data_IF_903214778381
#
_entry.id   IF_903214778381
#
_cell.length_a   1.000
_cell.length_b   1.000
_cell.length_c   1.000
_cell.angle_alpha   90.00
_cell.angle_beta   90.00
_cell.angle_gamma   90.00
#
_symmetry.space_group_name_H-M   'P 1'
#
loop_
_entity.id
_entity.type
_entity.pdbx_description
1 polymer ?
#
# COMPACT_ATOMS: atom_id res chain seq x y z
N UNK A 1 17.35 -4.64 20.27
CA UNK A 1 16.47 -4.42 18.86
C UNK A 1 17.86 -4.64 17.87
N UNK A 2 17.92 -5.08 16.56
CA UNK A 2 18.54 -4.50 15.25
C UNK A 2 17.91 -3.95 14.51
N UNK A 3 18.24 -2.43 14.61
CA UNK A 3 17.61 -1.08 13.78
C UNK A 3 18.50 -1.26 12.58
N UNK A 4 17.46 -0.95 10.82
CA UNK A 4 17.58 -1.25 10.11
C UNK A 4 17.00 0.42 9.40
N UNK A 5 18.33 0.65 8.69
CA UNK A 5 17.46 1.86 7.57
C UNK A 5 16.83 1.25 6.34
N UNK A 6 15.36 1.59 6.65
CA UNK A 6 14.68 1.43 4.94
C UNK A 6 15.13 2.96 4.05
N UNK A 7 15.14 2.49 2.88
CA UNK A 7 14.69 3.30 1.97
C UNK A 7 14.02 3.15 0.88
N UNK A 8 12.79 4.13 0.91
CA UNK A 8 11.70 4.02 -0.17
C UNK A 8 11.88 4.88 -1.72
N UNK A 9 11.11 3.72 -2.92
CA UNK A 9 11.53 4.85 -3.79
C UNK A 9 9.51 4.32 -4.47
N UNK A 10 8.88 5.93 -4.49
CA UNK A 10 7.28 5.26 -4.77
C UNK A 10 6.98 5.63 -6.60
N UNK A 11 6.29 5.03 -6.92
CA UNK A 11 5.79 4.85 -8.35
C UNK A 11 4.38 4.44 -8.83
N UNK A 12 4.13 5.60 -9.23
CA UNK A 12 2.75 5.13 -10.18
C UNK A 12 2.29 3.99 -10.97
N UNK A 13 1.65 2.61 -10.80
CA UNK A 13 1.62 1.84 -11.89
C UNK A 13 0.49 2.39 -12.68
N UNK A 14 -0.66 3.02 -12.65
CA UNK A 14 -1.76 3.05 -13.28
C UNK A 14 -2.99 3.19 -12.27
N UNK A 15 -4.64 2.63 -13.06
CA UNK A 15 -5.69 2.82 -12.25
C UNK A 15 -6.02 1.29 -11.87
N UNK A 16 -7.11 1.17 -11.09
CA UNK A 16 -7.24 -0.52 -10.71
C UNK A 16 -8.77 0.34 -10.28
N UNK A 17 -10.04 -0.72 -9.73
CA UNK A 17 -11.07 -0.83 -8.63
C UNK A 17 -10.79 -1.72 -7.29
N UNK A 18 -11.32 -1.21 -6.02
CA UNK A 18 -11.68 -1.79 -4.85
C UNK A 18 -12.68 -1.97 -4.64
N UNK A 19 -13.16 -3.26 -4.42
CA UNK A 19 -14.72 -3.66 -3.81
C UNK A 19 -15.01 -4.05 -2.53
N UNK A 20 -15.85 -3.13 -2.15
CA UNK A 20 -16.07 -3.44 -0.66
C UNK A 20 -17.52 -3.35 -0.62
N UNK A 21 -18.23 -4.71 -0.31
CA UNK A 21 -19.40 -5.13 -0.22
C UNK A 21 -20.06 -4.90 -1.51
N UNK A 22 -20.80 -3.95 -1.44
CA UNK A 22 -21.52 -3.90 -3.56
C UNK A 22 -21.24 -2.10 -3.74
N UNK A 23 -20.00 -1.47 -3.39
CA UNK A 23 -19.57 -0.37 -3.46
C UNK A 23 -18.13 -0.75 -4.37
N UNK A 24 -17.81 0.18 -5.54
CA UNK A 24 -16.55 -0.40 -6.28
C UNK A 24 -16.10 1.51 -6.80
N UNK A 25 -15.09 1.22 -6.31
CA UNK A 25 -14.01 2.57 -5.70
C UNK A 25 -13.25 2.76 -6.80
N UNK A 26 -13.09 3.23 -7.68
CA UNK A 26 -12.00 3.90 -8.56
C UNK A 26 -10.88 4.36 -8.07
N UNK A 27 -9.47 4.04 -8.29
CA UNK A 27 -8.43 4.07 -7.55
C UNK A 27 -7.37 4.21 -8.95
N UNK A 28 -6.11 5.16 -7.96
CA UNK A 28 -4.83 4.60 -9.02
C UNK A 28 -3.87 3.89 -7.85
N UNK A 29 -2.88 3.39 -8.63
CA UNK A 29 -1.77 2.24 -7.93
C UNK A 29 -1.02 3.03 -7.69
N UNK A 30 -0.35 3.03 -6.27
CA UNK A 30 0.90 3.57 -6.00
C UNK A 30 2.11 2.26 -5.34
N UNK A 31 3.41 1.72 -6.04
CA UNK A 31 3.75 0.59 -5.76
C UNK A 31 5.42 1.43 -4.99
N UNK A 32 5.29 1.15 -3.88
CA UNK A 32 6.75 1.60 -3.41
C UNK A 32 7.67 0.29 -2.90
N UNK A 33 8.76 0.12 -3.74
CA UNK A 33 9.86 -0.51 -3.53
C UNK A 33 10.89 -0.01 -2.35
N UNK A 34 10.70 -0.51 -1.19
CA UNK A 34 11.49 -0.58 0.01
C UNK A 34 12.76 -1.63 -0.02
N UNK A 35 13.86 -0.61 0.22
CA UNK A 35 15.25 -1.46 0.42
C UNK A 35 16.00 -0.80 2.10
N UNK A 36 16.72 -2.04 2.02
CA UNK A 36 18.07 -1.58 3.32
C UNK A 36 18.96 -2.57 3.06
N UNK A 37 20.24 -2.50 3.61
CA UNK A 37 21.74 -2.77 3.17
C UNK A 37 21.28 -4.73 3.02
N UNK A 38 20.28 -4.62 4.23
CA UNK A 38 20.32 -6.72 3.49
C UNK A 38 19.29 -7.46 3.04
N UNK A 39 17.97 -6.72 2.78
CA UNK A 39 16.88 -7.14 1.63
C UNK A 39 16.30 -5.75 0.94
N UNK A 40 15.19 -6.28 -0.05
CA UNK A 40 14.18 -5.24 -0.14
C UNK A 40 13.16 -6.23 -0.62
N UNK A 41 11.59 -5.45 -0.49
CA UNK A 41 10.58 -5.40 -0.53
C UNK A 41 9.80 -4.80 -1.21
N UNK A 42 8.34 -4.89 -1.95
CA UNK A 42 7.49 -4.28 -2.29
C UNK A 42 6.19 -4.03 -1.62
N UNK A 43 5.78 -2.49 -1.51
CA UNK A 43 4.47 -2.22 -1.08
C UNK A 43 3.60 -1.73 -1.84
N UNK A 44 2.44 -2.00 -1.47
CA UNK A 44 1.70 -1.03 -2.60
C UNK A 44 0.35 -0.72 -2.06
N UNK A 45 -0.46 0.63 -2.52
CA UNK A 45 -1.13 1.10 -2.25
C UNK A 45 -2.41 1.53 -3.06
N UNK A 46 -3.73 1.26 -2.67
CA UNK A 46 -4.47 1.60 -3.57
C UNK A 46 -4.99 2.82 -3.43
N UNK A 47 -5.46 4.00 -4.21
CA UNK A 47 -5.78 5.43 -3.33
C UNK A 47 -6.69 6.19 -4.43
N UNK A 48 -7.60 6.13 -3.76
CA UNK A 48 -9.01 6.94 -4.21
C UNK A 48 -8.60 8.52 -4.91
N UNK A 49 -9.80 9.23 -5.19
CA UNK A 49 -9.94 10.05 -6.07
C UNK A 49 -9.59 11.64 -5.14
N UNK A 50 -9.98 11.28 -3.96
CA UNK A 50 -9.58 12.07 -2.86
C UNK A 50 -8.59 11.76 -2.21
N UNK A 51 -7.38 10.93 -2.37
CA UNK A 51 -5.51 10.55 -1.62
C UNK A 51 -6.09 9.99 -0.62
N UNK A 52 -7.10 9.20 -0.19
CA UNK A 52 -7.41 8.41 0.79
C UNK A 52 -6.64 6.95 0.39
N UNK A 53 -6.27 6.05 1.36
CA UNK A 53 -5.49 5.13 0.40
C UNK A 53 -7.43 3.42 0.88
N UNK A 54 -7.85 2.77 0.38
CA UNK A 54 -8.36 2.03 0.32
C UNK A 54 -8.27 0.72 0.81
N UNK A 55 -6.98 0.59 -0.14
CA UNK A 55 -6.64 -0.77 0.42
C UNK A 55 -4.96 -0.87 0.18
N UNK A 56 -4.26 -1.54 1.37
CA UNK A 56 -2.71 -1.92 1.72
C UNK A 56 -2.22 -3.57 1.09
N UNK A 57 -1.16 -3.50 0.38
CA UNK A 57 -0.20 -4.97 0.37
C UNK A 57 0.86 -4.39 0.84
N UNK A 58 1.72 -5.28 2.52
CA UNK A 58 2.33 -4.28 3.06
C UNK A 58 3.22 -5.60 3.67
N UNK A 59 4.64 -4.91 3.90
CA UNK A 59 4.89 -6.30 4.78
C UNK A 59 5.73 -6.05 6.35
N UNK A 60 5.26 -6.33 7.05
CA UNK A 60 5.87 -5.78 8.65
C UNK A 60 6.94 -6.40 8.43
N UNK A 61 8.19 -6.08 9.13
CA UNK A 61 9.61 -6.10 9.11
C UNK A 61 9.91 -5.92 7.58
N UNK A 62 10.87 -6.38 7.42
CA UNK A 62 11.73 -6.42 5.85
C UNK A 62 11.43 -7.90 5.40
N UNK A 63 10.40 -7.62 4.50
CA UNK A 63 9.95 -8.90 4.05
C UNK A 63 9.60 -9.84 4.43
N UNK A 64 9.10 -10.04 5.69
CA UNK A 64 8.57 -11.00 6.78
C UNK A 64 7.43 -11.36 7.21
N UNK A 65 6.94 -10.21 7.52
CA UNK A 65 5.15 -10.96 7.90
C UNK A 65 4.59 -10.10 6.61
N UNK A 66 3.54 -10.61 5.30
CA UNK A 66 2.54 -9.60 4.38
C UNK A 66 1.60 -9.35 5.16
N UNK A 67 1.31 -7.98 5.04
CA UNK A 67 0.00 -7.73 5.55
C UNK A 67 -1.23 -7.07 4.50
N UNK A 68 -2.29 -7.57 4.15
CA UNK A 68 -3.40 -6.81 3.43
C UNK A 68 -4.54 -6.55 4.45
N UNK A 69 -4.66 -4.81 3.89
CA UNK A 69 -5.45 -4.29 4.83
C UNK A 69 -6.45 -3.19 4.06
N UNK A 70 -7.21 -3.69 4.11
CA UNK A 70 -9.11 -2.87 3.00
C UNK A 70 -10.05 -1.68 4.05
N UNK A 71 -9.78 -0.98 4.13
CA UNK A 71 -10.62 0.11 4.65
C UNK A 71 -11.99 0.01 3.99
N UNK A 72 -13.09 -0.33 4.71
CA UNK A 72 -14.20 -0.62 4.69
C UNK A 72 -15.10 0.82 4.51
N UNK A 73 -14.54 1.37 5.47
CA UNK A 73 -15.81 2.45 5.64
C UNK A 73 -14.72 4.13 4.86
N UNK A 74 -15.32 4.53 3.83
CA UNK A 74 -15.08 5.85 3.25
C UNK A 74 -14.76 7.16 4.16
N UNK A 75 -13.89 7.47 4.48
CA UNK A 75 -13.84 8.82 5.43
C UNK A 75 -14.84 9.70 4.63
N UNK A 76 -15.85 9.89 5.68
CA UNK A 76 -16.99 11.17 4.99
C UNK A 76 -16.55 12.53 5.56
N UNK A 77 -15.97 13.68 4.04
CA UNK A 77 -15.55 14.72 4.74
C UNK A 77 -17.05 15.50 5.42
#
# INVERSE_FOLDING_TARGET
MRYATARSVFTWRGTDSVSVGSEETAVRVLDEEVTTDQTRWRNRYWIDSEGQIRQTEQYLGANYFPVKTTLIKAAKS
#
